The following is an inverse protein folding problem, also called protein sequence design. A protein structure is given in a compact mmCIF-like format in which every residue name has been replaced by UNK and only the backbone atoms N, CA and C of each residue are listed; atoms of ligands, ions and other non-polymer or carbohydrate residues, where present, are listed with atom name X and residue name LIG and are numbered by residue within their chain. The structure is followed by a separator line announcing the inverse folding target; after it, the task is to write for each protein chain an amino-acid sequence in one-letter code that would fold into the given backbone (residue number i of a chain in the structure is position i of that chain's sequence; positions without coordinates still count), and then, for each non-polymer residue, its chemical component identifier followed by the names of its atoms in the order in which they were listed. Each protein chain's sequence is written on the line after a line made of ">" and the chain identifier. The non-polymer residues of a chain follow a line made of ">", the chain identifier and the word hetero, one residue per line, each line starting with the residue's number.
data_IF_728941819031
#
_entry.id   IF_728941819031
#
_cell.length_a   1.000
_cell.length_b   1.000
_cell.length_c   1.000
_cell.angle_alpha   90.00
_cell.angle_beta   90.00
_cell.angle_gamma   90.00
#
_symmetry.space_group_name_H-M   'P 1'
#
loop_
_entity.id
_entity.type
_entity.pdbx_description
1 polymer ?
#
# COMPACT_ATOMS: atom_id res chain seq x y z
N UNK A 1 -20.87 39.83 -20.19
CA UNK A 1 -21.57 39.32 -18.63
C UNK A 1 -20.83 39.39 -17.61
N UNK A 2 -21.28 38.86 -16.57
CA UNK A 2 -20.52 39.26 -15.44
C UNK A 2 -20.59 38.04 -14.31
N UNK A 3 -19.74 37.23 -13.77
CA UNK A 3 -19.90 35.88 -13.23
C UNK A 3 -20.63 35.94 -11.75
N UNK A 4 -21.53 35.95 -11.25
CA UNK A 4 -22.20 36.15 -10.08
C UNK A 4 -20.93 35.24 -9.08
N UNK A 5 -20.08 34.28 -9.07
CA UNK A 5 -19.25 33.89 -8.30
C UNK A 5 -18.13 34.55 -8.50
N UNK A 6 -17.21 34.57 -9.32
CA UNK A 6 -16.04 34.95 -8.90
C UNK A 6 -16.13 36.70 -9.47
N UNK A 7 -16.87 36.94 -10.33
CA UNK A 7 -16.88 38.68 -9.98
C UNK A 7 -16.56 39.34 -11.29
N UNK A 8 -15.84 38.07 -12.40
CA UNK A 8 -14.97 38.83 -13.13
C UNK A 8 -16.00 38.67 -14.77
N UNK A 9 -15.12 39.56 -15.36
CA UNK A 9 -16.11 39.40 -16.83
C UNK A 9 -15.59 38.01 -17.75
N UNK A 10 -16.94 38.01 -18.18
CA UNK A 10 -16.39 36.48 -19.30
C UNK A 10 -17.38 36.78 -20.44
N UNK A 11 -17.46 36.54 -21.55
CA UNK A 11 -18.00 36.39 -22.95
C UNK A 11 -19.16 35.63 -22.88
N UNK A 12 -20.05 36.16 -23.96
CA UNK A 12 -21.51 36.05 -23.90
C UNK A 12 -22.60 34.67 -23.93
N UNK A 13 -21.42 33.54 -24.97
CA UNK A 13 -22.04 31.88 -25.01
C UNK A 13 -22.46 31.02 -23.49
N UNK A 14 -22.15 31.47 -22.23
CA UNK A 14 -22.71 31.12 -21.01
C UNK A 14 -23.62 31.40 -20.16
N UNK A 15 -24.04 30.79 -19.21
CA UNK A 15 -25.44 31.13 -18.96
C UNK A 15 -24.90 31.36 -17.10
N UNK A 16 -24.75 32.67 -16.36
CA UNK A 16 -24.86 32.85 -14.93
C UNK A 16 -23.03 32.88 -14.49
N UNK A 17 -22.43 31.82 -14.87
CA UNK A 17 -21.39 31.71 -14.25
C UNK A 17 -20.65 31.44 -15.16
N UNK A 18 -18.96 31.47 -15.14
CA UNK A 18 -18.14 31.93 -16.12
C UNK A 18 -17.42 30.26 -15.93
N UNK A 19 -16.62 29.57 -16.99
CA UNK A 19 -15.96 28.18 -17.08
C UNK A 19 -15.54 27.93 -15.71
N UNK A 20 -14.36 28.72 -15.75
CA UNK A 20 -13.92 28.26 -14.46
C UNK A 20 -14.35 27.71 -13.32
N UNK A 21 -15.25 28.95 -12.73
CA UNK A 21 -16.07 28.37 -11.75
C UNK A 21 -16.91 27.17 -11.70
N UNK A 22 -17.72 27.32 -13.13
CA UNK A 22 -18.38 26.15 -13.18
C UNK A 22 -17.26 24.59 -13.36
N UNK A 23 -15.96 24.80 -13.45
CA UNK A 23 -15.05 23.62 -13.05
C UNK A 23 -14.76 23.60 -11.89
N UNK A 24 -14.00 24.73 -11.02
CA UNK A 24 -14.10 24.26 -9.64
C UNK A 24 -14.93 23.63 -9.04
N UNK A 25 -16.30 24.12 -9.25
CA UNK A 25 -17.62 23.75 -8.77
C UNK A 25 -17.51 22.11 -9.16
N UNK A 26 -17.38 22.02 -9.94
CA UNK A 26 -17.41 20.50 -10.18
C UNK A 26 -16.59 19.57 -9.68
N UNK A 27 -15.15 20.13 -9.86
CA UNK A 27 -13.94 19.41 -8.81
C UNK A 27 -14.28 19.67 -7.52
N UNK A 28 -15.26 20.03 -6.72
CA UNK A 28 -15.48 20.13 -5.54
C UNK A 28 -16.55 19.18 -5.22
N UNK A 29 -18.02 19.17 -6.15
CA UNK A 29 -18.54 18.47 -6.02
C UNK A 29 -18.10 17.08 -6.26
N UNK A 30 -16.99 16.69 -6.64
CA UNK A 30 -16.49 15.43 -7.08
C UNK A 30 -15.95 15.00 -6.00
N UNK A 31 -15.38 15.77 -5.48
CA UNK A 31 -13.87 15.43 -3.74
C UNK A 31 -15.24 15.35 -2.93
N UNK A 32 -16.56 16.26 -2.70
CA UNK A 32 -17.52 16.17 -1.77
C UNK A 32 -18.18 14.68 -1.76
N UNK A 33 -18.49 13.84 -2.84
CA UNK A 33 -18.76 12.66 -3.07
C UNK A 33 -17.92 11.97 -3.07
N UNK A 34 -16.73 11.92 -2.61
CA UNK A 34 -15.47 11.05 -2.56
C UNK A 34 -15.39 11.18 -1.02
N UNK A 35 -15.91 12.20 -0.37
CA UNK A 35 -15.69 12.03 0.81
C UNK A 35 -16.97 11.46 1.66
N UNK A 36 -18.01 11.73 0.77
CA UNK A 36 -19.88 11.21 1.56
C UNK A 36 -19.55 9.56 1.18
N UNK A 37 -19.03 9.29 0.10
CA UNK A 37 -18.46 7.40 0.29
C UNK A 37 -17.66 6.93 0.75
N UNK A 38 -16.60 7.82 1.26
CA UNK A 38 -16.01 7.01 2.24
C UNK A 38 -16.60 6.99 3.63
N UNK A 39 -16.96 8.01 4.21
CA UNK A 39 -17.99 8.48 5.30
C UNK A 39 -18.99 7.48 5.30
N UNK A 40 -19.41 7.12 4.41
CA UNK A 40 -21.01 5.68 3.94
C UNK A 40 -20.26 4.84 4.19
N UNK A 41 -18.99 4.52 3.57
CA UNK A 41 -18.26 3.15 3.77
C UNK A 41 -17.92 3.30 5.68
N UNK A 42 -16.90 3.99 6.38
CA UNK A 42 -17.09 4.23 7.40
C UNK A 42 -18.57 3.74 8.43
N UNK A 43 -19.60 4.22 7.82
CA UNK A 43 -20.95 4.04 8.60
C UNK A 43 -21.22 2.24 8.49
N UNK A 44 -20.84 1.46 7.19
CA UNK A 44 -21.08 0.27 6.60
C UNK A 44 -20.66 -0.73 7.78
N UNK A 45 -19.34 -0.49 7.95
CA UNK A 45 -18.43 -1.23 9.37
C UNK A 45 -19.59 -1.50 10.51
N UNK A 46 -20.08 -0.26 10.94
CA UNK A 46 -21.39 -0.41 11.90
C UNK A 46 -22.49 -1.15 11.70
N UNK A 47 -22.52 -1.43 10.70
CA UNK A 47 -23.81 -2.45 10.13
C UNK A 47 -24.07 -3.37 9.35
N UNK A 48 -22.53 -4.31 8.92
CA UNK A 48 -22.54 -5.44 8.65
C UNK A 48 -21.29 -6.04 9.46
N UNK A 49 -21.34 -6.84 10.61
CA UNK A 49 -21.02 -8.04 10.86
C UNK A 49 -19.64 -8.07 10.57
N UNK A 50 -18.17 -8.26 11.27
CA UNK A 50 -17.42 -8.53 10.61
C UNK A 50 -17.60 -10.20 10.31
N UNK A 51 -17.03 -10.88 9.33
CA UNK A 51 -17.31 -12.64 9.11
C UNK A 51 -16.38 -13.37 10.07
N UNK A 52 -14.84 -12.68 9.74
CA UNK A 52 -13.83 -13.12 10.49
C UNK A 52 -13.97 -13.06 12.06
N UNK A 53 -15.13 -12.39 12.59
CA UNK A 53 -15.08 -12.37 14.32
C UNK A 53 -16.42 -13.18 14.22
N UNK A 54 -17.18 -12.94 13.89
CA UNK A 54 -18.68 -14.37 13.96
C UNK A 54 -18.86 -15.36 13.19
N UNK A 55 -18.76 -15.71 13.38
CA UNK A 55 -18.75 -17.41 12.08
C UNK A 55 -20.36 -17.63 12.10
N UNK A 56 -21.69 -16.93 12.75
CA UNK A 56 -22.66 -17.02 12.60
C UNK A 56 -23.21 -16.01 11.55
N UNK A 57 -22.39 -15.24 10.80
CA UNK A 57 -22.43 -13.84 9.69
C UNK A 57 -21.70 -13.99 8.51
N UNK A 58 -21.71 -15.33 8.08
CA UNK A 58 -21.26 -15.96 6.60
C UNK A 58 -22.67 -15.80 6.24
N UNK A 59 -23.82 -15.66 6.43
CA UNK A 59 -24.74 -16.10 5.76
C UNK A 59 -24.99 -14.84 5.03
N UNK A 60 -24.39 -13.97 4.81
CA UNK A 60 -24.06 -12.50 3.95
C UNK A 60 -23.15 -12.24 3.07
N UNK A 61 -22.18 -12.78 3.09
CA UNK A 61 -20.39 -12.34 2.68
C UNK A 61 -21.03 -12.80 1.12
N UNK A 62 -20.56 -11.59 0.46
CA UNK A 62 -20.86 -11.86 -1.31
C UNK A 62 -19.32 -12.25 -2.23
N UNK A 63 -18.18 -12.12 -1.32
CA UNK A 63 -16.68 -12.18 -1.79
C UNK A 63 -16.04 -13.57 -0.78
N UNK A 64 -15.77 -14.28 -1.36
CA UNK A 64 -14.61 -15.37 -1.07
C UNK A 64 -13.02 -14.93 -1.48
N UNK A 65 -12.45 -14.84 -0.61
CA UNK A 65 -10.62 -14.34 -0.73
C UNK A 65 -10.01 -16.05 -0.45
N UNK A 66 -9.17 -15.99 -0.97
CA UNK A 66 -8.13 -16.80 -1.23
C UNK A 66 -6.99 -16.92 -1.27
N UNK A 67 -6.15 -17.14 0.00
CA UNK A 67 -4.66 -17.41 -0.13
C UNK A 67 -3.98 -18.32 -0.76
N UNK A 68 -3.16 -17.88 -2.12
CA UNK A 68 -2.30 -18.74 -2.56
C UNK A 68 -0.78 -18.95 -2.25
N UNK A 69 -0.40 -19.44 -1.46
CA UNK A 69 1.17 -19.28 -1.00
C UNK A 69 1.86 -20.39 -2.26
N UNK A 70 3.12 -19.02 -2.34
CA UNK A 70 4.28 -19.41 -3.66
C UNK A 70 4.68 -20.93 -3.56
N UNK A 71 4.38 -22.14 -2.70
CA UNK A 71 4.82 -23.44 -2.54
C UNK A 71 4.28 -24.06 -3.38
N UNK A 72 2.70 -23.54 -3.79
CA UNK A 72 1.31 -24.44 -4.31
C UNK A 72 1.63 -24.11 -5.90
N UNK A 73 2.44 -23.59 -6.19
CA UNK A 73 3.33 -23.15 -7.68
C UNK A 73 3.39 -23.94 -8.87
N UNK A 74 3.64 -25.41 -8.17
CA UNK A 74 4.30 -26.40 -8.89
C UNK A 74 3.17 -27.30 -10.12
N UNK A 75 3.86 -27.02 -11.15
CA UNK A 75 3.00 -27.80 -12.50
C UNK A 75 3.41 -29.56 -12.46
N UNK A 76 2.59 -29.72 -11.72
CA UNK A 76 2.61 -31.39 -12.65
C UNK A 76 1.10 -31.54 -13.17
N UNK A 77 1.86 -31.83 -14.53
CA UNK A 77 0.76 -31.90 -15.87
C UNK A 77 0.79 -33.69 -15.81
N UNK A 78 -0.25 -34.17 -15.36
CA UNK A 78 -0.55 -35.35 -15.39
C UNK A 78 -1.79 -35.50 -16.54
N UNK A 79 -1.68 -35.97 -17.84
CA UNK A 79 -2.32 -36.22 -18.74
C UNK A 79 -3.51 -37.10 -19.10
N UNK A 80 -4.36 -36.26 -18.17
CA UNK A 80 -5.79 -37.25 -18.44
C UNK A 80 -7.14 -36.20 -18.41
N UNK A 81 -7.65 -35.71 -19.22
CA UNK A 81 -8.70 -34.84 -19.28
C UNK A 81 -9.67 -35.28 -17.99
N UNK A 82 -10.02 -33.96 -17.09
CA UNK A 82 -10.89 -33.61 -16.65
C UNK A 82 -10.68 -32.10 -16.17
N UNK A 83 -10.76 -30.96 -16.44
CA UNK A 83 -11.03 -29.51 -16.68
C UNK A 83 -11.73 -29.51 -15.20
N UNK A 84 -10.99 -29.71 -13.85
CA UNK A 84 -12.07 -29.08 -12.53
C UNK A 84 -10.60 -28.80 -11.84
N UNK A 85 -10.91 -27.68 -11.27
CA UNK A 85 -10.04 -27.25 -10.55
C UNK A 85 -8.93 -27.28 -9.29
N UNK A 86 -8.16 -26.55 -9.57
CA UNK A 86 -6.45 -26.90 -8.14
C UNK A 86 -7.76 -26.23 -6.95
N UNK A 87 -7.70 -28.07 -6.21
CA UNK A 87 -8.02 -27.92 -4.55
C UNK A 87 -7.03 -26.85 -4.27
N UNK A 88 -7.79 -25.89 -3.73
CA UNK A 88 -7.60 -25.10 -3.10
C UNK A 88 -7.53 -25.56 -1.12
N UNK A 89 -6.39 -26.11 -0.91
CA UNK A 89 -6.04 -26.29 0.85
C UNK A 89 -6.91 -25.47 1.59
N UNK A 90 -6.68 -24.28 1.25
CA UNK A 90 -6.39 -23.02 2.38
C UNK A 90 -8.17 -22.61 2.56
N UNK A 91 -8.34 -22.28 3.60
CA UNK A 91 -9.55 -22.14 4.11
C UNK A 91 -9.87 -20.40 3.18
N UNK A 92 -11.41 -20.23 2.56
CA UNK A 92 -11.86 -18.91 2.27
C UNK A 92 -11.74 -17.94 3.02
N UNK A 93 -11.62 -16.67 3.10
CA UNK A 93 -11.59 -15.43 4.34
C UNK A 93 -13.41 -15.34 3.44
N UNK A 94 -14.38 -15.32 4.12
CA UNK A 94 -15.73 -14.81 3.28
C UNK A 94 -15.74 -12.82 3.38
N UNK A 95 -15.64 -12.13 3.12
CA UNK A 95 -15.99 -10.51 2.76
C UNK A 95 -17.43 -9.97 2.15
N UNK A 96 -17.09 -9.10 2.39
CA UNK A 96 -18.09 -7.41 1.53
C UNK A 96 -17.64 -7.12 0.32
N UNK A 97 -18.44 -7.22 -0.86
CA UNK A 97 -17.78 -6.56 -1.51
C UNK A 97 -18.13 -4.89 -1.46
N UNK A 98 -19.22 -4.13 -0.72
CA UNK A 98 -18.98 -2.72 -1.02
C UNK A 98 -17.77 -2.36 0.61
N UNK A 99 -17.53 -3.36 1.18
CA UNK A 99 -16.62 -3.03 2.27
C UNK A 99 -15.66 -2.69 1.67
N UNK A 100 -14.51 -4.01 0.67
CA UNK A 100 -13.47 -3.79 0.17
C UNK A 100 -13.56 -2.72 -1.22
N UNK A 101 -14.40 -2.89 -2.22
CA UNK A 101 -14.66 -1.49 -2.41
C UNK A 101 -14.63 -0.32 -2.02
N UNK A 102 -14.95 -0.16 -1.05
CA UNK A 102 -14.73 1.14 -0.90
C UNK A 102 -13.33 1.58 -0.04
N UNK A 103 -13.54 0.83 0.84
CA UNK A 103 -11.72 0.94 1.14
C UNK A 103 -10.15 0.61 0.41
N UNK A 104 -10.36 0.17 -1.01
CA UNK A 104 -9.24 -0.08 -1.38
C UNK A 104 -10.04 0.34 -3.29
N UNK A 105 -9.21 0.93 -3.78
CA UNK A 105 -9.38 1.46 -5.24
C UNK A 105 -9.55 0.43 -6.42
N UNK A 106 -7.97 -0.32 -5.36
CA UNK A 106 -8.02 -1.53 -6.62
C UNK A 106 -8.86 -3.11 -6.32
N UNK A 107 -9.65 -3.18 -5.36
CA UNK A 107 -10.59 -3.61 -5.41
C UNK A 107 -12.31 -3.33 -5.98
N UNK A 108 -12.26 -2.12 -5.68
CA UNK A 108 -13.57 -1.24 -6.40
C UNK A 108 -13.06 -1.46 -7.75
N UNK A 109 -12.25 -0.88 -8.66
CA UNK A 109 -11.45 -1.21 -10.39
C UNK A 109 -11.90 -2.69 -10.32
N UNK A 110 -11.52 -3.37 -9.55
CA UNK A 110 -11.60 -5.22 -9.83
C UNK A 110 -13.15 -5.84 -9.86
N UNK A 111 -13.42 -5.45 -8.48
CA UNK A 111 -15.34 -5.72 -8.93
C UNK A 111 -16.27 -5.38 -9.00
N UNK A 112 -15.75 -3.83 -9.83
CA UNK A 112 -16.91 -2.99 -10.38
C UNK A 112 -17.07 -3.30 -12.43
N UNK A 113 -16.01 -4.02 -12.68
CA UNK A 113 -15.34 -4.59 -13.75
C UNK A 113 -16.03 -5.52 -14.02
N UNK A 114 -16.47 -5.75 -15.61
CA UNK A 114 -17.41 -7.21 -15.76
C UNK A 114 -16.17 -8.77 -15.94
N UNK A 115 -14.99 -8.58 -14.75
CA UNK A 115 -13.72 -9.08 -15.29
C UNK A 115 -14.52 -10.75 -13.54
N UNK A 116 -13.48 -11.39 -14.22
CA UNK A 116 -14.23 -13.01 -13.47
C UNK A 116 -14.29 -13.04 -11.73
N UNK A 117 -13.86 -11.89 -11.48
CA UNK A 117 -13.56 -12.01 -10.00
C UNK A 117 -14.91 -11.17 -9.58
N UNK A 118 -15.60 -10.42 -10.40
CA UNK A 118 -17.01 -9.42 -10.10
C UNK A 118 -18.20 -10.37 -10.49
N UNK A 119 -17.93 -11.49 -11.59
CA UNK A 119 -18.89 -12.54 -11.70
C UNK A 119 -18.67 -13.67 -11.17
N UNK A 120 -17.47 -14.25 -10.35
CA UNK A 120 -17.54 -15.12 -9.62
C UNK A 120 -17.66 -15.15 -8.06
N UNK A 121 -17.49 -14.04 -7.45
CA UNK A 121 -17.26 -13.82 -6.47
C UNK A 121 -15.92 -14.32 -5.62
N UNK A 122 -15.81 -14.64 -6.65
CA UNK A 122 -14.35 -15.28 -5.92
C UNK A 122 -12.70 -14.16 -5.97
N UNK A 123 -11.87 -14.25 -5.17
CA UNK A 123 -10.66 -13.31 -5.46
C UNK A 123 -9.88 -14.13 -4.93
N UNK A 124 -8.48 -14.51 -5.61
CA UNK A 124 -7.82 -14.84 -5.34
C UNK A 124 -6.11 -14.27 -5.19
N UNK A 125 -5.48 -14.27 -4.04
CA UNK A 125 -4.30 -13.44 -3.67
C UNK A 125 -3.46 -14.11 -3.45
N UNK A 126 -2.18 -14.16 -4.40
CA UNK A 126 -0.89 -15.21 -4.82
C UNK A 126 -0.20 -14.54 -4.24
N UNK A 127 1.52 -15.44 -3.79
CA UNK A 127 2.26 -15.01 -2.66
C UNK A 127 1.91 -14.61 -1.41
N UNK A 128 0.54 -15.12 -0.68
CA UNK A 128 -0.07 -14.17 0.62
C UNK A 128 -0.10 -15.76 1.64
N UNK A 129 0.42 -15.67 2.98
CA UNK A 129 -0.31 -16.73 3.46
C UNK A 129 -2.07 -16.62 4.15
N UNK A 130 -2.39 -17.24 4.64
CA UNK A 130 -4.03 -17.13 5.16
C UNK A 130 -3.76 -16.40 6.60
N UNK A 131 -2.68 -16.13 7.09
CA UNK A 131 -2.89 -15.70 8.36
C UNK A 131 -3.05 -13.97 7.50
N UNK A 132 -2.12 -13.67 6.73
CA UNK A 132 -2.09 -12.44 6.40
C UNK A 132 -3.56 -12.08 5.85
N UNK A 133 -3.62 -12.53 4.76
CA UNK A 133 -4.96 -12.84 4.29
C UNK A 133 -5.97 -12.36 5.53
N UNK A 134 -6.22 -12.92 6.26
CA UNK A 134 -7.46 -12.96 7.35
C UNK A 134 -7.14 -11.80 8.17
N UNK A 135 -5.61 -11.16 8.76
CA UNK A 135 -5.45 -10.13 8.88
C UNK A 135 -5.95 -8.72 8.32
N UNK A 136 -5.37 -9.19 7.04
CA UNK A 136 -5.85 -7.69 5.95
C UNK A 136 -6.97 -7.97 5.73
N UNK A 137 -8.12 -8.40 5.51
CA UNK A 137 -9.34 -7.83 5.28
C UNK A 137 -10.33 -7.83 7.27
N UNK A 138 -9.30 -8.33 7.94
CA UNK A 138 -10.05 -8.07 9.57
C UNK A 138 -9.32 -6.51 9.30
N UNK A 139 -8.37 -6.08 8.95
CA UNK A 139 -8.20 -4.33 8.98
C UNK A 139 -9.25 -3.33 8.06
N UNK A 140 -9.35 -4.33 7.18
CA UNK A 140 -10.91 -3.66 6.21
C UNK A 140 -12.13 -3.30 7.03
N UNK A 141 -12.39 -3.88 7.74
CA UNK A 141 -13.71 -3.92 8.14
C UNK A 141 -13.16 -3.22 10.10
N UNK A 142 -12.34 -3.45 10.81
CA UNK A 142 -12.23 -2.82 12.39
C UNK A 142 -11.29 -1.45 12.26
N UNK A 143 -10.55 -1.59 10.72
CA UNK A 143 -9.28 0.14 10.58
C UNK A 143 -8.23 -0.74 11.90
N UNK A 144 -7.96 -2.07 12.56
CA UNK A 144 -7.22 -2.19 13.88
C UNK A 144 -6.30 -3.52 13.20
N UNK A 145 -5.25 -3.55 13.30
CA UNK A 145 -4.06 -4.53 12.98
C UNK A 145 -3.49 -5.12 13.97
N UNK A 146 -3.40 -6.27 14.23
CA UNK A 146 -2.11 -7.03 15.18
C UNK A 146 -0.92 -7.11 14.88
N UNK A 147 0.25 -6.06 14.91
CA UNK A 147 1.16 -6.04 14.03
C UNK A 147 2.28 -6.86 14.66
N UNK A 148 3.53 -8.17 14.12
CA UNK A 148 4.50 -8.53 14.52
C UNK A 148 5.30 -7.71 13.17
N UNK A 149 6.75 -8.22 13.42
CA UNK A 149 7.83 -7.39 12.15
C UNK A 149 7.28 -7.96 10.81
N UNK A 150 7.22 -9.49 10.65
CA UNK A 150 6.81 -9.99 9.60
C UNK A 150 5.19 -9.78 9.04
N UNK A 151 4.12 -9.95 9.86
CA UNK A 151 2.78 -9.40 9.43
C UNK A 151 2.99 -8.11 8.78
N UNK A 152 3.74 -7.28 9.77
CA UNK A 152 3.73 -5.79 9.44
C UNK A 152 4.52 -5.40 8.23
N UNK A 153 5.44 -6.18 7.23
CA UNK A 153 5.91 -6.29 6.15
C UNK A 153 4.86 -7.05 5.20
N UNK A 154 4.57 -8.05 5.69
CA UNK A 154 3.49 -8.49 4.57
C UNK A 154 2.01 -7.75 4.38
N UNK A 155 1.99 -7.22 5.26
CA UNK A 155 0.53 -6.53 5.19
C UNK A 155 0.81 -5.35 4.39
N UNK A 156 2.41 -4.53 5.08
CA UNK A 156 2.96 -3.33 3.75
C UNK A 156 2.74 -3.55 2.49
N UNK A 157 2.99 -5.15 1.90
CA UNK A 157 2.89 -5.54 0.54
C UNK A 157 1.76 -5.22 0.18
N UNK A 158 0.88 -6.21 0.38
CA UNK A 158 -0.45 -6.31 0.35
C UNK A 158 -1.70 -4.56 0.36
N UNK A 159 -1.17 -3.36 1.47
CA UNK A 159 -1.47 -2.47 1.43
C UNK A 159 -0.84 -1.22 0.29
N UNK A 160 0.32 -1.80 -0.07
CA UNK A 160 0.69 -1.20 -1.64
C UNK A 160 -0.02 -1.77 -2.92
N UNK A 161 -0.18 -3.35 -2.96
CA UNK A 161 -0.66 -4.00 -4.14
C UNK A 161 -2.09 -3.29 -4.09
N UNK A 162 -3.15 -3.22 -2.85
CA UNK A 162 -4.53 -2.82 -3.10
C UNK A 162 -4.67 -1.46 -2.68
N UNK A 163 -3.60 -0.32 -2.74
CA UNK A 163 -3.56 0.71 -2.30
C UNK A 163 -4.70 1.62 -1.05
N UNK A 164 -4.52 0.25 -0.20
CA UNK A 164 -4.78 0.73 1.73
C UNK A 164 -3.68 1.60 2.08
N UNK A 165 -4.12 2.92 1.78
CA UNK A 165 -2.79 4.15 1.79
C UNK A 165 -2.63 4.05 3.77
N UNK A 166 -3.97 3.89 4.32
CA UNK A 166 -3.52 4.22 5.93
C UNK A 166 -3.00 2.98 6.34
N UNK A 167 -3.36 1.72 5.81
CA UNK A 167 -2.75 0.36 6.15
C UNK A 167 -1.28 0.52 6.15
N UNK A 168 -1.17 1.13 5.03
CA UNK A 168 0.65 1.09 4.22
C UNK A 168 1.64 1.93 5.25
N UNK A 169 0.64 3.41 5.89
CA UNK A 169 1.80 4.02 6.83
C UNK A 169 1.59 3.19 7.63
N UNK A 170 0.20 2.83 8.58
CA UNK A 170 0.33 2.02 10.06
C UNK A 170 1.28 1.75 9.81
N UNK A 171 1.58 0.40 8.96
CA UNK A 171 2.80 -0.83 9.02
C UNK A 171 4.46 0.00 8.84
N UNK A 172 4.16 0.70 8.33
CA UNK A 172 5.08 2.12 7.98
C UNK A 172 6.04 2.02 9.29
N UNK A 173 5.19 2.97 10.00
CA UNK A 173 5.49 3.19 11.02
C UNK A 173 5.98 2.39 12.19
N UNK A 174 5.17 1.58 12.13
CA UNK A 174 5.90 0.20 12.89
C UNK A 174 6.91 -0.07 12.72
N UNK A 175 7.14 -0.44 11.28
CA UNK A 175 8.61 -1.09 10.99
C UNK A 175 9.68 0.02 11.20
N UNK A 176 9.46 1.06 10.86
CA UNK A 176 10.32 2.39 11.15
C UNK A 176 10.71 2.34 12.56
N UNK A 177 10.04 1.98 13.61
CA UNK A 177 10.17 2.04 14.97
C UNK A 177 10.98 0.30 15.66
N UNK A 178 11.26 -0.03 14.18
CA UNK A 178 12.29 -1.39 14.68
C UNK A 178 13.36 -1.15 14.21
N UNK A 179 13.97 -0.25 13.33
CA UNK A 179 15.04 0.12 12.62
C UNK A 179 15.90 0.13 13.72
N UNK A 180 16.82 -0.44 13.34
CA UNK A 180 18.60 -1.21 13.91
C UNK A 180 19.98 -1.15 13.02
N UNK A 181 21.01 -0.98 13.45
CA UNK A 181 22.29 -0.88 12.29
C UNK A 181 22.17 -2.26 11.77
N UNK A 182 21.30 -3.77 12.39
CA UNK A 182 21.87 -4.73 11.97
C UNK A 182 21.07 -4.81 11.10
N UNK A 183 19.55 -4.75 10.67
CA UNK A 183 18.46 -4.81 9.90
C UNK A 183 18.02 -3.58 8.91
N UNK A 184 19.15 -2.72 8.73
CA UNK A 184 18.56 -1.23 8.13
C UNK A 184 19.05 -1.85 6.44
N UNK A 185 19.95 -2.23 6.18
CA UNK A 185 19.96 -2.91 4.78
C UNK A 185 18.99 -3.84 3.89
N UNK A 186 18.43 -4.34 4.67
CA UNK A 186 17.22 -5.07 4.79
C UNK A 186 16.22 -4.49 4.48
N UNK A 187 15.45 -3.17 5.70
CA UNK A 187 14.77 -2.30 5.58
C UNK A 187 14.77 -1.43 4.55
N UNK A 188 15.83 -1.28 4.38
CA UNK A 188 15.94 -0.06 2.81
C UNK A 188 15.63 -0.60 2.09
N UNK A 189 16.02 -1.56 1.68
CA UNK A 189 15.92 -2.65 0.02
C UNK A 189 14.62 -3.05 0.14
N UNK A 190 14.04 -3.68 1.26
CA UNK A 190 12.25 -3.64 1.46
C UNK A 190 11.41 -2.10 1.38
N UNK A 191 12.24 -1.16 1.90
CA UNK A 191 11.00 0.32 1.52
C UNK A 191 11.47 0.69 0.65
N UNK A 192 12.76 0.35 -0.49
CA UNK A 192 12.39 0.96 -1.85
C UNK A 192 11.77 0.55 -2.84
N UNK A 193 11.49 -1.72 -2.56
CA UNK A 193 10.81 -1.75 -3.52
C UNK A 193 9.01 -1.58 -3.24
N UNK A 194 8.67 -1.63 -1.92
CA UNK A 194 7.59 -1.23 -2.33
C UNK A 194 7.09 0.45 -1.66
N UNK A 195 8.19 1.52 -2.10
CA UNK A 195 7.38 2.82 -2.27
C UNK A 195 7.32 3.52 -0.54
N UNK A 196 7.81 2.58 0.31
CA UNK A 196 7.64 2.92 1.73
C UNK A 196 8.40 4.10 1.98
N UNK A 197 8.31 5.64 2.00
CA UNK A 197 9.43 6.78 2.01
C UNK A 197 10.02 6.91 3.59
N UNK A 198 9.26 7.31 4.19
CA UNK A 198 9.50 6.92 5.97
C UNK A 198 10.62 5.71 6.61
N UNK A 199 10.24 4.15 5.95
CA UNK A 199 11.15 3.76 6.07
C UNK A 199 12.58 3.81 5.57
N UNK A 200 12.34 4.26 4.53
CA UNK A 200 13.39 4.54 3.50
C UNK A 200 14.28 5.38 4.15
N UNK A 201 13.98 6.54 4.64
CA UNK A 201 14.72 7.61 4.69
C UNK A 201 15.15 7.20 6.65
N UNK A 202 14.34 7.01 7.59
CA UNK A 202 14.88 6.02 8.56
C UNK A 202 16.20 5.02 8.27
N UNK A 203 15.52 3.80 7.66
CA UNK A 203 16.68 2.86 6.88
C UNK A 203 18.00 3.76 7.03
N UNK A 204 17.90 4.37 5.81
CA UNK A 204 18.91 4.96 5.05
C UNK A 204 19.80 5.87 6.18
N UNK A 205 19.33 6.85 7.35
CA UNK A 205 19.78 7.39 8.53
C UNK A 205 20.54 6.43 9.31
N UNK A 206 19.83 5.35 9.76
CA UNK A 206 20.69 4.18 10.24
C UNK A 206 21.79 3.58 9.62
N UNK A 207 21.40 3.74 8.25
CA UNK A 207 22.78 3.07 7.05
C UNK A 207 24.02 3.52 7.30
N UNK A 208 23.49 5.18 7.79
CA UNK A 208 24.97 6.31 7.29
C UNK A 208 26.00 5.89 8.72
N UNK A 209 25.56 5.03 9.85
CA UNK A 209 26.22 5.37 11.24
C UNK A 209 26.92 4.03 10.72
N UNK A 210 26.33 3.11 9.98
CA UNK A 210 27.26 1.72 9.59
C UNK A 210 28.07 1.57 8.35
N UNK A 211 27.78 2.29 7.67
CA UNK A 211 28.42 1.88 6.34
C UNK A 211 29.99 1.63 5.97
N UNK A 212 30.94 2.04 7.44
CA UNK A 212 32.53 1.28 6.99
C UNK A 212 32.51 -0.08 7.26
N UNK A 213 31.48 -0.57 8.13
CA UNK A 213 31.15 -2.14 8.04
C UNK A 213 29.89 -2.95 7.19
N UNK A 214 29.48 -1.86 6.26
CA UNK A 214 28.47 -2.42 5.89
C UNK A 214 29.07 -3.40 4.67
N UNK A 215 30.05 -3.49 4.21
CA UNK A 215 30.44 -4.70 3.12
C UNK A 215 30.94 -6.04 3.82
N UNK A 216 30.68 -5.47 5.25
CA UNK A 216 31.01 -7.14 6.04
C UNK A 216 29.73 -7.90 6.16
N UNK A 217 28.94 -7.06 6.04
CA UNK A 217 27.64 -8.09 6.51
C UNK A 217 26.69 -9.09 5.40
N UNK A 218 26.39 -9.89 5.91
CA UNK A 218 25.70 -11.27 4.62
C UNK A 218 24.62 -10.56 3.75
N UNK A 219 24.07 -9.62 4.70
CA UNK A 219 22.83 -8.88 3.85
C UNK A 219 23.26 -8.07 2.61
N UNK A 220 24.35 -7.33 2.95
CA UNK A 220 25.20 -6.45 1.57
C UNK A 220 25.33 -7.59 0.61
N UNK A 221 25.81 -8.41 0.43
CA UNK A 221 26.51 -9.95 0.06
C UNK A 221 25.24 -10.30 -1.05
N UNK A 222 24.32 -10.64 -0.22
CA UNK A 222 22.55 -10.84 -0.95
C UNK A 222 22.05 -9.91 -1.64
N UNK A 223 22.13 -8.43 -1.02
CA UNK A 223 21.67 -7.18 -2.24
C UNK A 223 22.82 -7.51 -3.33
N UNK A 224 24.06 -7.29 -3.03
CA UNK A 224 24.79 -7.12 -4.48
C UNK A 224 24.31 -8.36 -5.05
N UNK A 225 23.79 -9.29 -5.18
CA UNK A 225 23.83 -10.48 -6.19
C UNK A 225 22.03 -10.33 -6.68
N UNK A 226 21.15 -9.59 -6.12
CA UNK A 226 19.96 -9.60 -6.36
C UNK A 226 19.29 -8.07 -6.56
N UNK A 227 20.49 -7.24 -6.11
CA UNK A 227 19.90 -5.83 -6.60
C UNK A 227 20.78 -4.89 -6.61
N UNK A 228 21.92 -4.96 -7.13
CA UNK A 228 22.97 -3.95 -7.05
C UNK A 228 22.74 -2.34 -7.62
N UNK A 229 21.85 -2.58 -8.20
CA UNK A 229 21.65 -0.64 -8.32
C UNK A 229 20.40 0.24 -6.72
N UNK A 230 20.12 -0.53 -5.79
CA UNK A 230 20.21 -0.53 -4.95
C UNK A 230 21.20 -0.21 -3.86
N UNK A 231 21.90 -0.61 -4.05
CA UNK A 231 23.94 -0.75 -3.44
C UNK A 231 24.10 1.22 -4.07
N UNK A 232 24.26 1.40 -5.62
CA UNK A 232 24.92 1.93 -5.87
C UNK A 232 23.57 3.38 -5.38
N UNK A 233 22.90 3.71 -5.42
CA UNK A 233 21.86 4.52 -4.73
C UNK A 233 21.85 4.96 -3.32
N UNK A 234 22.34 4.41 -2.46
CA UNK A 234 22.87 3.69 -1.14
C UNK A 234 24.32 4.51 -0.78
N UNK A 235 25.23 4.17 -1.57
CA UNK A 235 26.68 4.81 -1.60
C UNK A 235 26.70 6.18 -2.35
N UNK A 236 25.90 6.72 -3.74
CA UNK A 236 25.40 7.74 -4.02
C UNK A 236 24.88 9.01 -2.89
N UNK A 237 24.11 8.28 -2.53
CA UNK A 237 23.64 9.33 -1.03
C UNK A 237 24.41 9.44 0.00
N UNK A 238 24.83 8.03 0.43
CA UNK A 238 26.38 8.61 1.02
C UNK A 238 27.11 9.64 0.92
N UNK A 239 27.84 9.42 -0.47
CA UNK A 239 28.82 10.85 -0.68
C UNK A 239 28.20 11.92 -1.06
N UNK A 240 26.98 11.65 -1.81
CA UNK A 240 26.40 13.55 -1.59
C UNK A 240 26.15 13.92 0.03
N UNK A 241 26.14 13.06 1.06
CA UNK A 241 25.84 13.80 2.21
C UNK A 241 27.45 13.92 3.01
N UNK A 242 28.28 13.72 2.26
CA UNK A 242 29.67 13.83 2.85
C UNK A 242 29.95 15.53 2.37
N UNK A 243 29.70 15.46 1.26
CA UNK A 243 29.94 16.74 0.28
C UNK A 243 29.26 18.20 0.85
N UNK A 244 28.39 17.63 1.50
CA UNK A 244 27.36 18.74 2.14
C UNK A 244 28.13 19.08 3.21
N UNK A 245 28.71 17.78 4.38
CA UNK A 245 28.51 18.40 5.71
C UNK A 245 30.41 18.88 5.44
N UNK A 246 30.96 18.91 4.15
CA UNK A 246 32.62 19.59 3.81
C UNK A 246 32.32 20.77 3.55
N UNK A 247 31.06 20.96 2.64
CA UNK A 247 30.74 22.29 2.28
C UNK A 247 30.08 23.42 3.59
N UNK A 248 29.33 22.59 4.59
CA UNK A 248 28.74 23.62 5.58
C UNK A 248 30.00 24.33 6.31
N UNK A 249 31.06 23.69 6.77
CA UNK A 249 32.35 23.47 8.07
C UNK A 249 33.22 25.27 6.85
N UNK A 250 33.29 24.68 5.40
CA UNK A 250 34.29 25.67 5.03
C UNK A 250 33.40 26.82 5.12
N UNK A 251 31.96 26.96 4.85
CA UNK A 251 31.38 28.37 5.15
C UNK A 251 31.34 29.06 6.24
N UNK A 252 31.69 28.23 7.85
CA UNK A 252 31.63 28.66 8.94
C UNK A 252 33.16 29.17 9.60
N UNK A 253 34.25 28.75 9.02
CA UNK A 253 35.28 29.40 8.87
C UNK A 253 35.71 30.75 8.14
N UNK A 254 35.21 30.64 7.36
CA UNK A 254 34.56 32.50 6.24
C UNK A 254 34.13 33.37 7.16
N UNK A 255 33.74 33.39 7.92
CA UNK A 255 32.64 34.11 9.19
C UNK A 255 33.69 34.98 10.13
N UNK A 256 34.83 34.07 10.38
CA UNK A 256 35.98 34.47 11.60
C UNK A 256 37.11 35.52 11.05
N UNK A 257 37.26 36.17 9.85
CA UNK A 257 38.36 36.89 9.89
C UNK A 257 37.74 38.50 9.37
#
# INVERSE_FOLDING_TARGET
>A
MYCQSCKNVYDEEDAGTCKECYEEASETEEELKREIDDLRSRLLFLRLPSPTLDASAAGHSDLLLHAIPASSTSPSPSPSGDADGARLDTPAVPAHRVILASRSPVFRAMLDSEMEESRSGVIKMYDVSYDVLRAFVHYMYTGEALLDEQMACDLLVLAEKYEVKHLKTYCEKFITSKVNNDNAIVHYAFAHRHGAKQLLEASMSALMDSMPTLAEREEYKELVERDPRILVEIYETYVSRQDNTAAERDSDCCCRK
#
